data_IF_415938903022
#
_entry.id   IF_415938903022
#
_cell.length_a   1.000
_cell.length_b   1.000
_cell.length_c   1.000
_cell.angle_alpha   90.00
_cell.angle_beta   90.00
_cell.angle_gamma   90.00
#
_symmetry.space_group_name_H-M   'P 1'
#
loop_
_entity.id
_entity.type
_entity.pdbx_description
1 polymer ?
#
# COMPACT_ATOMS: atom_id res chain seq x y z
N UNK A 1 1.53 -9.09 -11.43
CA UNK A 1 1.19 -9.17 -9.70
C UNK A 1 0.01 -7.77 -10.07
N UNK A 2 -0.74 -7.79 -8.95
CA UNK A 2 -1.17 -6.45 -9.01
C UNK A 2 -1.00 -5.74 -7.38
N UNK A 3 -1.04 -4.03 -7.78
CA UNK A 3 -0.22 -3.30 -6.90
C UNK A 3 -1.52 -2.40 -6.53
N UNK A 4 -1.52 -2.16 -4.96
CA UNK A 4 -2.64 -1.09 -4.71
C UNK A 4 -2.14 0.20 -4.19
N UNK A 5 -2.18 1.32 -4.82
CA UNK A 5 -1.78 2.93 -4.09
C UNK A 5 -2.76 2.91 -2.82
N UNK A 6 -2.54 2.75 -1.78
CA UNK A 6 -3.39 3.28 -0.51
C UNK A 6 -2.34 3.87 0.52
N UNK A 7 -3.93 4.86 0.69
CA UNK A 7 -3.56 5.39 2.09
C UNK A 7 -4.04 4.71 3.07
N UNK A 8 -3.33 4.86 4.50
CA UNK A 8 -4.17 3.97 5.75
C UNK A 8 -5.61 5.44 6.52
N UNK A 9 -6.55 4.94 6.59
CA UNK A 9 -7.66 5.37 6.70
C UNK A 9 -8.32 4.95 8.36
N UNK A 10 -8.34 6.36 8.81
CA UNK A 10 -8.56 6.42 10.33
C UNK A 10 -10.53 5.86 10.32
N UNK A 11 -11.22 5.13 9.42
CA UNK A 11 -11.90 3.88 9.72
C UNK A 11 -11.82 2.42 9.87
N UNK A 12 -10.29 2.01 9.98
CA UNK A 12 -9.27 0.99 10.17
C UNK A 12 -9.83 0.33 8.32
N UNK A 13 -8.57 0.20 8.02
CA UNK A 13 -8.28 -0.19 6.53
C UNK A 13 -7.52 0.43 6.01
N UNK A 14 -7.67 0.68 4.23
CA UNK A 14 -6.61 1.36 3.78
C UNK A 14 -7.96 2.04 2.24
N UNK A 15 -7.77 3.11 2.20
CA UNK A 15 -7.92 4.31 0.94
C UNK A 15 -7.47 3.50 -0.18
N UNK A 16 -7.90 3.04 -1.58
CA UNK A 16 -7.65 2.87 -2.73
C UNK A 16 -7.22 3.80 -3.30
N UNK A 17 -6.50 4.48 -3.79
CA UNK A 17 -6.00 5.84 -4.78
C UNK A 17 -6.20 5.03 -5.92
N UNK A 18 -4.96 4.17 -6.26
CA UNK A 18 -4.62 3.39 -7.77
C UNK A 18 -4.34 1.78 -7.80
N UNK A 19 -5.02 1.48 -9.55
CA UNK A 19 -4.53 0.31 -8.84
C UNK A 19 -3.53 -0.41 -10.56
N UNK A 20 -2.15 -0.92 -9.87
CA UNK A 20 -1.49 -1.11 -11.36
C UNK A 20 -1.19 -2.42 -11.51
N UNK A 21 -1.02 -3.21 -12.78
CA UNK A 21 -0.32 -4.72 -13.29
C UNK A 21 1.07 -3.87 -13.31
N UNK A 22 1.57 -5.13 -12.80
CA UNK A 22 3.65 -4.73 -12.80
C UNK A 22 3.96 -5.91 -12.25
N UNK A 23 4.79 -6.76 -12.84
CA UNK A 23 5.90 -7.90 -11.93
C UNK A 23 6.51 -7.44 -10.88
N UNK A 24 7.36 -5.93 -10.89
CA UNK A 24 7.76 -5.68 -10.31
C UNK A 24 7.18 -4.31 -9.16
N UNK A 25 7.78 -4.32 -8.19
CA UNK A 25 6.88 -3.08 -7.30
C UNK A 25 7.05 -1.78 -7.90
N UNK A 26 6.03 -0.94 -8.34
CA UNK A 26 6.13 0.20 -8.59
C UNK A 26 6.78 1.27 -8.36
N UNK A 27 7.76 2.07 -8.43
CA UNK A 27 8.42 3.27 -8.13
C UNK A 27 7.32 4.24 -7.03
N UNK A 28 8.25 4.43 -5.68
CA UNK A 28 8.14 5.17 -4.25
C UNK A 28 6.97 6.53 -5.85
N UNK A 29 5.17 6.89 -5.58
CA UNK A 29 4.60 8.00 -5.98
C UNK A 29 5.22 9.26 -5.66
N UNK A 30 5.44 10.14 -6.05
CA UNK A 30 6.51 11.21 -5.26
C UNK A 30 5.20 12.54 -5.00
N UNK A 31 4.34 11.78 -4.55
CA UNK A 31 3.53 13.04 -4.29
C UNK A 31 3.86 13.00 -2.67
N UNK A 32 4.30 14.00 -2.30
CA UNK A 32 4.64 14.53 -0.85
C UNK A 32 3.94 14.31 0.42
N UNK A 33 2.54 13.27 0.54
CA UNK A 33 1.63 13.38 0.91
C UNK A 33 2.69 12.17 2.34
N UNK A 34 2.51 12.06 3.57
CA UNK A 34 3.15 11.34 4.72
C UNK A 34 1.85 10.36 4.66
N UNK A 35 2.22 8.90 4.17
CA UNK A 35 0.83 7.80 4.32
C UNK A 35 0.78 6.89 3.19
N UNK A 36 1.60 7.59 1.84
CA UNK A 36 1.27 6.95 0.48
C UNK A 36 1.76 5.54 0.30
N UNK A 37 1.44 4.71 -0.05
CA UNK A 37 2.17 3.41 -0.28
C UNK A 37 1.62 2.38 -1.35
N UNK A 38 2.78 1.53 -2.22
CA UNK A 38 2.15 0.47 -3.21
C UNK A 38 1.69 -0.74 -2.13
N UNK A 39 0.96 -1.05 -2.36
CA UNK A 39 0.91 -2.67 -1.48
C UNK A 39 0.63 -3.50 -2.70
N UNK A 40 1.35 -4.71 -2.50
CA UNK A 40 1.02 -5.90 -3.56
C UNK A 40 -0.40 -6.74 -2.84
N UNK A 41 -1.45 -7.04 -3.83
CA UNK A 41 -2.62 -7.26 -4.13
C UNK A 41 -2.39 -8.57 -4.19
N UNK A 42 -3.36 -9.55 -3.45
CA UNK A 42 -3.29 -10.82 -3.83
C UNK A 42 -4.02 -11.46 -4.96
N UNK A 43 -3.73 -12.48 -5.56
CA UNK A 43 -4.71 -12.68 -7.13
C UNK A 43 -5.90 -13.21 -6.46
N UNK A 44 -6.61 -13.48 -5.71
CA UNK A 44 -7.91 -13.54 -5.37
C UNK A 44 -8.26 -12.53 -4.24
N UNK A 45 -7.75 -11.34 -4.33
CA UNK A 45 -8.31 -10.53 -3.42
C UNK A 45 -8.82 -9.38 -4.84
N UNK A 46 -10.37 -9.12 -4.51
CA UNK A 46 -10.91 -7.65 -4.92
C UNK A 46 -10.52 -6.74 -4.58
N UNK A 47 -10.02 -5.68 -5.31
CA UNK A 47 -9.64 -4.86 -4.68
C UNK A 47 -10.23 -3.17 -5.76
N UNK A 48 -10.62 -2.02 -5.62
CA UNK A 48 -11.23 -1.19 -6.26
C UNK A 48 -10.75 0.00 -6.06
N UNK A 49 -10.40 0.89 -7.26
CA UNK A 49 -10.44 2.50 -6.77
C UNK A 49 -11.17 3.25 -5.78
N UNK A 50 -11.16 3.73 -5.08
CA UNK A 50 -12.17 4.58 -4.31
C UNK A 50 -13.03 3.84 -3.03
N UNK A 51 -12.19 2.37 -3.00
CA UNK A 51 -12.78 2.12 -1.40
C UNK A 51 -11.90 1.99 -0.75
N UNK A 52 -12.09 1.42 0.72
CA UNK A 52 -11.83 1.08 1.73
C UNK A 52 -11.32 -0.66 2.09
N UNK A 53 -10.17 -0.69 1.15
CA UNK A 53 -9.57 -2.07 1.56
C UNK A 53 -9.51 -2.08 2.37
N UNK A 54 -9.67 -3.73 3.23
CA UNK A 54 -9.27 -4.51 4.63
C UNK A 54 -8.24 -5.58 4.63
N UNK A 55 -7.47 -5.28 3.33
CA UNK A 55 -6.61 -6.20 3.27
C UNK A 55 -6.02 -7.12 3.79
N UNK A 56 -6.11 -8.20 4.87
CA UNK A 56 -5.58 -9.61 5.43
C UNK A 56 -4.32 -9.65 5.24
N UNK A 57 -3.70 -9.25 4.10
CA UNK A 57 -2.14 -9.38 3.78
C UNK A 57 -1.20 -8.38 4.35
N UNK A 58 -1.66 -6.94 5.00
CA UNK A 58 -1.04 -6.02 5.39
C UNK A 58 0.09 -6.74 6.14
N UNK A 59 0.71 -7.14 6.20
CA UNK A 59 2.18 -6.91 7.07
C UNK A 59 2.64 -5.69 6.44
N UNK A 60 3.34 -4.95 7.82
CA UNK A 60 3.51 -3.84 7.04
C UNK A 60 4.80 -3.87 6.82
N UNK A 61 5.09 -3.75 5.47
CA UNK A 61 6.93 -3.68 5.61
C UNK A 61 7.53 -3.38 7.23
N UNK A 62 8.36 -3.59 7.31
CA UNK A 62 9.28 -3.99 8.15
C UNK A 62 10.24 -2.54 7.49
N UNK A 63 9.72 -1.16 7.80
CA UNK A 63 10.78 -0.41 7.74
C UNK A 63 11.83 -0.39 8.74
N UNK A 64 12.87 -0.93 8.14
CA UNK A 64 13.86 -0.46 8.36
C UNK A 64 14.01 0.81 9.23
N UNK A 65 13.49 0.82 10.23
CA UNK A 65 14.08 1.88 11.50
C UNK A 65 15.71 1.48 11.37
N UNK A 66 16.08 2.60 10.61
CA UNK A 66 17.80 3.03 11.26
C UNK A 66 17.65 4.11 11.92
N UNK A 67 16.77 3.63 12.69
CA UNK A 67 17.38 3.79 14.51
C UNK A 67 18.42 3.10 14.89
N UNK A 68 20.01 2.69 14.05
CA UNK A 68 21.14 3.19 14.84
C UNK A 68 21.30 4.38 15.45
N UNK A 69 21.10 4.42 16.75
CA UNK A 69 21.26 5.26 17.35
C UNK A 69 22.40 4.75 17.80
N UNK A 70 23.45 5.14 17.32
CA UNK A 70 24.96 4.94 18.16
C UNK A 70 25.88 7.11 17.87
#
# INVERSE_FOLDING_TARGET
MKWALVMESSVHGFYVSEIMESKDKPNYHPTHLRGWRWIAVNPGEEVKVGDIWQGHSFHPPEVGYKGDHL
#
